data_IF_947608576175
#
_entry.id   IF_947608576175
#
_cell.length_a   1.000
_cell.length_b   1.000
_cell.length_c   1.000
_cell.angle_alpha   90.00
_cell.angle_beta   90.00
_cell.angle_gamma   90.00
#
_symmetry.space_group_name_H-M   'P 1'
#
loop_
_entity.id
_entity.type
_entity.pdbx_description
1 polymer ?
#
# COMPACT_ATOMS: atom_id res chain seq x y z
N UNK A 1 6.86 -10.58 -16.56
CA UNK A 1 7.11 -9.70 -15.89
C UNK A 1 6.59 -8.36 -15.85
N UNK A 2 5.58 -7.40 -15.75
CA UNK A 2 5.53 -6.08 -16.25
C UNK A 2 6.32 -5.33 -15.13
N UNK A 3 7.52 -5.37 -15.34
CA UNK A 3 9.02 -4.40 -14.69
C UNK A 3 8.23 -2.91 -14.36
N UNK A 4 8.01 -2.38 -15.78
CA UNK A 4 7.78 -1.01 -15.72
C UNK A 4 6.24 -0.90 -14.55
N UNK A 5 5.42 -1.58 -14.41
CA UNK A 5 4.16 -1.84 -13.55
C UNK A 5 4.52 -1.71 -11.93
N UNK A 6 5.21 -2.21 -12.04
CA UNK A 6 5.78 -2.86 -10.97
C UNK A 6 6.95 -1.35 -9.90
N UNK A 7 7.57 -0.87 -11.17
CA UNK A 7 8.40 0.12 -10.64
C UNK A 7 7.69 1.62 -10.34
N UNK A 8 6.59 1.31 -11.33
CA UNK A 8 5.70 2.41 -11.02
C UNK A 8 5.25 2.85 -9.47
N UNK A 9 4.78 1.92 -9.37
CA UNK A 9 3.51 1.49 -8.05
C UNK A 9 5.09 1.31 -6.70
N UNK A 10 5.72 1.21 -7.08
CA UNK A 10 6.57 1.36 -5.83
C UNK A 10 7.36 2.79 -5.83
N UNK A 11 7.54 3.70 -6.77
CA UNK A 11 7.70 4.75 -7.21
C UNK A 11 6.52 6.12 -6.58
N UNK A 12 5.45 5.47 -6.60
CA UNK A 12 3.80 5.95 -6.06
C UNK A 12 3.68 5.51 -4.36
N UNK A 13 4.09 4.40 -4.11
CA UNK A 13 4.38 4.08 -2.61
C UNK A 13 5.60 4.99 -1.94
N UNK A 14 6.28 5.08 -2.46
CA UNK A 14 7.09 6.00 -2.39
C UNK A 14 7.04 7.00 -1.76
N UNK A 15 6.36 8.25 -2.63
CA UNK A 15 5.64 9.41 -2.50
C UNK A 15 4.39 9.45 -0.94
N UNK A 16 3.46 8.53 -1.20
CA UNK A 16 2.76 8.46 -0.35
C UNK A 16 3.70 8.20 1.36
N UNK A 17 4.56 7.37 1.23
CA UNK A 17 5.79 7.38 2.63
C UNK A 17 5.94 8.71 2.65
N UNK A 18 6.59 9.39 2.31
CA UNK A 18 7.37 10.50 2.25
C UNK A 18 6.28 11.81 2.52
N UNK A 19 4.87 11.69 2.26
CA UNK A 19 3.59 12.14 2.12
C UNK A 19 3.26 12.65 4.34
N UNK A 20 3.00 11.16 4.39
CA UNK A 20 2.81 10.18 5.81
C UNK A 20 4.31 11.47 6.49
N UNK A 21 5.31 11.11 6.41
CA UNK A 21 6.34 11.75 7.33
C UNK A 21 6.47 13.55 7.39
N UNK A 22 6.14 13.55 5.82
CA UNK A 22 5.69 14.91 6.10
C UNK A 22 4.95 15.97 6.89
N UNK A 23 3.77 14.92 7.38
CA UNK A 23 2.52 15.58 7.93
C UNK A 23 2.10 14.72 9.22
N UNK A 24 3.63 13.73 9.36
CA UNK A 24 3.37 13.04 10.85
C UNK A 24 3.09 13.79 12.05
N UNK A 25 2.29 13.81 12.79
CA UNK A 25 2.45 14.74 14.19
C UNK A 25 3.33 13.63 15.40
N UNK A 26 4.03 14.82 15.87
CA UNK A 26 4.98 14.66 17.14
C UNK A 26 4.34 13.67 18.13
N UNK A 27 3.19 13.77 18.33
CA UNK A 27 2.47 12.65 19.44
C UNK A 27 1.51 12.17 19.41
N UNK A 28 0.74 11.43 20.05
CA UNK A 28 -0.84 10.86 19.98
C UNK A 28 -1.82 11.99 19.98
N UNK A 29 -1.64 12.78 21.12
CA UNK A 29 -2.47 13.62 21.01
C UNK A 29 -2.44 14.38 20.45
N UNK A 30 -1.51 14.95 19.12
CA UNK A 30 -1.70 16.02 18.02
C UNK A 30 -2.16 15.18 16.79
N UNK A 31 -1.97 14.06 17.07
CA UNK A 31 -2.83 12.48 16.12
C UNK A 31 -3.92 12.99 16.40
N UNK A 32 -4.71 12.87 17.78
CA UNK A 32 -6.03 12.66 17.92
C UNK A 32 -6.66 14.31 18.12
N UNK A 33 -6.55 14.94 18.25
CA UNK A 33 -6.83 16.09 17.89
C UNK A 33 -6.87 17.22 16.47
N UNK A 34 -6.29 16.55 15.20
CA UNK A 34 -6.26 17.36 14.14
C UNK A 34 -7.05 15.85 13.49
N UNK A 35 -8.58 15.60 13.14
CA UNK A 35 -8.90 15.18 12.00
C UNK A 35 -9.10 14.88 10.91
N UNK A 36 -8.49 15.81 10.53
CA UNK A 36 -7.98 15.87 8.62
C UNK A 36 -6.79 15.37 8.40
N UNK A 37 -5.81 15.86 9.29
CA UNK A 37 -4.44 15.22 8.95
C UNK A 37 -4.39 13.54 9.61
N UNK A 38 -4.59 13.44 10.86
CA UNK A 38 -5.51 11.97 10.80
C UNK A 38 -5.61 11.32 9.72
N UNK A 39 -6.86 11.56 9.11
CA UNK A 39 -7.64 11.06 7.92
C UNK A 39 -7.05 10.82 6.82
N UNK A 40 -5.78 11.79 6.69
CA UNK A 40 -4.88 11.99 5.95
C UNK A 40 -3.37 11.17 5.46
N UNK A 41 -3.44 10.96 6.76
CA UNK A 41 -2.51 9.63 7.39
C UNK A 41 -2.78 8.48 7.26
N UNK A 42 -4.25 8.40 7.55
CA UNK A 42 -5.06 6.70 7.38
C UNK A 42 -5.39 6.37 5.99
N UNK A 43 -5.93 7.20 5.12
CA UNK A 43 -6.04 7.01 3.52
C UNK A 43 -4.48 6.60 2.91
N UNK A 44 -3.35 7.63 3.22
CA UNK A 44 -2.09 7.52 2.46
C UNK A 44 -1.26 5.74 3.12
N UNK A 45 -1.61 5.51 4.22
CA UNK A 45 -1.35 4.18 4.63
C UNK A 45 -2.11 3.18 3.81
N UNK A 46 -3.82 3.29 3.86
CA UNK A 46 -4.38 2.49 3.16
C UNK A 46 -3.87 2.18 2.16
N UNK A 47 -3.86 3.30 0.72
CA UNK A 47 -3.61 3.35 -0.35
C UNK A 47 -2.00 2.65 -0.68
N UNK A 48 -0.86 2.56 0.13
CA UNK A 48 0.18 1.79 0.57
C UNK A 48 0.44 0.54 0.89
N UNK A 49 -0.44 0.17 1.60
CA UNK A 49 -1.38 -1.14 1.74
C UNK A 49 -1.69 -1.72 0.61
N UNK A 50 -2.61 -1.38 -0.18
CA UNK A 50 -3.33 -1.68 -1.27
C UNK A 50 -1.82 -2.04 -2.41
N UNK A 51 -1.10 -0.81 -2.74
CA UNK A 51 -0.20 -0.87 -3.28
C UNK A 51 0.96 -2.38 -3.25
N UNK A 52 1.24 -2.80 -2.02
CA UNK A 52 1.97 -3.41 -1.76
C UNK A 52 1.45 -4.90 -2.29
N UNK A 53 0.17 -5.19 -1.84
CA UNK A 53 -0.62 -5.99 -2.34
C UNK A 53 -0.90 -6.43 -3.85
N UNK A 54 -1.17 -5.05 -4.37
CA UNK A 54 -1.07 -5.46 -5.96
C UNK A 54 0.56 -5.38 -6.53
N UNK A 55 1.76 -5.27 -6.37
CA UNK A 55 2.69 -5.58 -6.37
C UNK A 55 2.86 -7.43 -6.06
N UNK A 56 2.76 -7.27 -4.76
CA UNK A 56 2.82 -9.04 -4.53
C UNK A 56 1.93 -9.72 -5.54
N UNK A 57 0.69 -9.55 -5.26
CA UNK A 57 -0.02 -10.46 -6.44
C UNK A 57 0.34 -10.45 -7.84
N UNK A 58 0.95 -9.22 -8.68
CA UNK A 58 1.86 -9.07 -9.59
C UNK A 58 2.77 -10.38 -9.43
N UNK A 59 3.73 -10.23 -8.77
CA UNK A 59 4.84 -10.85 -8.58
C UNK A 59 4.20 -12.67 -8.07
N UNK A 60 3.25 -12.58 -7.58
CA UNK A 60 3.09 -14.39 -7.77
C UNK A 60 2.60 -14.95 -8.65
N UNK A 61 1.54 -14.11 -9.18
CA UNK A 61 1.18 -14.67 -10.49
C UNK A 61 2.18 -14.87 -11.47
N UNK A 62 3.40 -13.99 -11.70
CA UNK A 62 4.34 -14.52 -13.07
C UNK A 62 5.10 -15.34 -12.32
N UNK A 63 5.62 -15.71 -10.72
CA UNK A 63 6.57 -16.44 -10.32
C UNK A 63 5.76 -17.71 -9.78
N UNK A 64 3.85 -18.32 -10.03
CA UNK A 64 3.40 -19.16 -10.18
C UNK A 64 2.37 -19.23 -10.95
N UNK A 65 2.81 -19.59 -12.14
CA UNK A 65 1.69 -19.29 -13.42
C UNK A 65 0.28 -20.65 -13.26
N UNK A 66 0.45 -21.18 -12.12
CA UNK A 66 -0.43 -22.62 -11.73
C UNK A 66 -1.15 -22.48 -10.51
N UNK A 67 -0.89 -22.09 -9.50
CA UNK A 67 -1.80 -21.76 -8.68
C UNK A 67 -2.86 -20.51 -8.48
N UNK A 68 -3.85 -21.05 -7.95
CA UNK A 68 -5.08 -19.99 -7.90
C UNK A 68 -4.81 -18.64 -7.62
N UNK A 69 -5.58 -18.30 -8.63
CA UNK A 69 -5.78 -16.57 -8.25
C UNK A 69 -6.51 -15.80 -7.46
N UNK A 70 -7.17 -16.22 -7.02
CA UNK A 70 -8.63 -16.08 -6.26
C UNK A 70 -8.44 -16.36 -5.21
N UNK A 71 -9.12 -15.23 -3.98
CA UNK A 71 -9.21 -15.76 -2.41
C UNK A 71 -10.15 -17.10 -2.72
N UNK A 72 -11.17 -17.21 -3.29
CA UNK A 72 -12.08 -17.74 -2.88
C UNK A 72 -11.51 -19.57 -2.95
N UNK A 73 -9.85 -19.44 -3.64
CA UNK A 73 -8.91 -20.81 -3.22
C UNK A 73 -8.60 -21.56 -2.68
N UNK A 74 -8.43 -20.30 -1.66
CA UNK A 74 -7.65 -20.23 -0.41
C UNK A 74 -8.45 -21.27 0.74
N UNK A 75 -9.52 -21.63 0.94
CA UNK A 75 -10.30 -22.12 2.01
C UNK A 75 -11.13 -23.62 1.49
N UNK A 76 -10.38 -24.18 0.66
CA UNK A 76 -10.84 -25.76 0.30
C UNK A 76 -9.77 -26.18 0.45
#
# INVERSE_FOLDING_TARGET
>A
MDRARILSKLDEMGWHLDKIREIAPDSLEEYEEDEVTRRAIERLLHISIETVIDVSYILVKELRPGLPTSEDMLFR
#
